data_IF_447272948609
#
_entry.id   IF_447272948609
#
_cell.length_a   1.000
_cell.length_b   1.000
_cell.length_c   1.000
_cell.angle_alpha   90.00
_cell.angle_beta   90.00
_cell.angle_gamma   90.00
#
_symmetry.space_group_name_H-M   'P 1'
#
loop_
_entity.id
_entity.type
_entity.pdbx_description
1 polymer ?
#
# COMPACT_ATOMS: atom_id res chain seq x y z
N UNK A 1 1.20 -22.61 14.97
CA UNK A 1 1.67 -21.68 14.11
C UNK A 1 0.95 -21.87 12.99
N UNK A 2 0.40 -21.40 12.11
CA UNK A 2 -0.03 -21.23 10.61
C UNK A 2 1.48 -21.09 10.30
N UNK A 3 1.65 -22.10 9.12
CA UNK A 3 3.19 -21.53 8.07
C UNK A 3 2.31 -21.59 6.88
N UNK A 4 3.20 -20.70 6.20
CA UNK A 4 2.68 -19.77 4.90
C UNK A 4 4.06 -20.60 3.81
N UNK A 5 3.85 -21.29 2.55
CA UNK A 5 4.68 -21.71 1.78
C UNK A 5 4.83 -20.84 0.36
N UNK A 6 5.51 -20.62 0.02
CA UNK A 6 5.35 -19.13 -1.29
C UNK A 6 6.40 -19.76 -2.27
N UNK A 7 6.29 -20.14 -3.16
CA UNK A 7 7.20 -20.29 -4.13
C UNK A 7 7.57 -19.21 -5.37
N UNK A 8 8.92 -19.26 -4.97
CA UNK A 8 9.70 -18.20 -6.03
C UNK A 8 10.78 -18.51 -6.67
N UNK A 9 11.26 -18.00 -7.75
CA UNK A 9 12.75 -18.54 -7.88
C UNK A 9 14.22 -17.79 -6.86
N UNK A 10 14.74 -18.64 -7.32
CA UNK A 10 16.11 -18.41 -6.94
C UNK A 10 16.92 -17.00 -6.98
N UNK A 11 16.55 -16.31 -7.58
CA UNK A 11 16.90 -15.02 -8.39
C UNK A 11 16.09 -13.59 -7.16
N UNK A 12 14.75 -14.22 -7.59
CA UNK A 12 13.73 -13.32 -6.50
C UNK A 12 13.70 -13.32 -4.84
N UNK A 13 14.21 -14.73 -4.55
CA UNK A 13 14.61 -14.59 -3.15
C UNK A 13 16.31 -14.32 -2.75
N UNK A 14 16.83 -13.99 -3.83
CA UNK A 14 18.22 -13.30 -3.77
C UNK A 14 18.05 -11.67 -3.43
N UNK A 15 16.85 -11.63 -4.12
CA UNK A 15 16.85 -10.06 -4.06
C UNK A 15 15.89 -9.76 -2.73
N UNK A 16 14.68 -10.64 -2.17
CA UNK A 16 13.97 -10.62 -0.94
C UNK A 16 14.86 -10.22 0.22
N UNK A 17 15.99 -11.06 -0.09
CA UNK A 17 17.07 -11.68 1.21
C UNK A 17 17.81 -9.88 1.23
N UNK A 18 18.17 -9.10 0.01
CA UNK A 18 19.22 -8.36 -0.10
C UNK A 18 18.29 -7.03 0.54
N UNK A 19 16.82 -6.76 0.33
CA UNK A 19 16.16 -6.45 0.43
C UNK A 19 15.76 -6.01 2.35
N UNK A 20 15.57 -7.55 2.39
CA UNK A 20 15.84 -7.53 4.01
C UNK A 20 16.60 -6.99 4.85
N UNK A 21 17.96 -7.34 4.27
CA UNK A 21 19.38 -6.96 4.84
C UNK A 21 18.86 -5.59 5.12
N UNK A 22 18.73 -4.81 3.76
CA UNK A 22 18.84 -3.30 3.63
C UNK A 22 18.15 -2.77 5.03
N UNK A 23 16.93 -2.92 4.88
CA UNK A 23 16.03 -2.89 6.25
C UNK A 23 16.51 -3.37 7.51
N UNK A 24 17.61 -4.06 7.66
CA UNK A 24 18.09 -4.43 9.38
C UNK A 24 16.88 -5.57 9.53
N UNK A 25 15.93 -6.19 8.94
CA UNK A 25 14.92 -7.19 9.17
C UNK A 25 15.31 -8.41 8.50
N UNK A 26 14.58 -9.63 9.27
CA UNK A 26 14.66 -10.92 8.64
C UNK A 26 14.31 -11.52 7.39
N UNK A 27 14.31 -12.16 6.56
CA UNK A 27 13.57 -12.33 5.41
C UNK A 27 12.13 -12.62 5.48
N UNK A 28 11.91 -13.34 6.79
CA UNK A 28 10.52 -13.80 7.21
C UNK A 28 9.90 -11.95 7.27
N UNK A 29 10.76 -11.43 8.73
CA UNK A 29 9.82 -10.40 8.78
C UNK A 29 9.28 -9.25 7.95
N UNK A 30 10.32 -9.11 6.50
CA UNK A 30 10.32 -8.71 5.71
C UNK A 30 9.47 -9.21 4.72
N UNK A 31 9.54 -10.16 4.33
CA UNK A 31 8.36 -10.85 4.01
C UNK A 31 6.81 -10.80 4.02
N UNK A 32 6.58 -10.66 5.97
CA UNK A 32 5.51 -10.86 6.61
C UNK A 32 4.81 -9.31 6.46
N UNK A 33 5.51 -8.22 6.50
CA UNK A 33 5.27 -7.00 6.54
C UNK A 33 4.80 -6.70 5.30
N UNK A 34 5.64 -7.22 4.60
CA UNK A 34 4.93 -6.77 3.00
C UNK A 34 4.20 -7.59 1.85
N UNK A 35 4.09 -8.70 2.32
CA UNK A 35 2.43 -9.58 2.15
C UNK A 35 1.41 -9.32 2.34
N UNK A 36 1.90 -9.45 4.12
CA UNK A 36 0.57 -8.76 4.74
C UNK A 36 0.57 -7.26 4.95
N UNK A 37 0.58 -6.55 3.65
CA UNK A 37 -0.09 -5.28 3.97
C UNK A 37 -0.59 -5.02 5.22
N UNK A 38 0.29 -4.42 6.26
CA UNK A 38 -0.71 -3.46 7.09
C UNK A 38 -1.29 -2.44 6.66
N UNK A 39 -2.48 -2.85 5.59
CA UNK A 39 -4.10 -2.39 5.83
C UNK A 39 -4.27 -2.58 7.18
N UNK A 40 -4.16 -1.55 8.25
CA UNK A 40 -4.99 -2.15 9.41
C UNK A 40 -6.59 -2.22 9.34
N UNK A 41 -6.78 -3.51 9.45
CA UNK A 41 -8.35 -3.85 9.13
C UNK A 41 -8.67 -3.18 10.15
N UNK A 42 -9.94 -2.35 9.28
CA UNK A 42 -10.30 -1.21 10.12
C UNK A 42 -11.33 -1.76 11.11
N UNK A 43 -11.72 -3.32 10.83
CA UNK A 43 -12.81 -4.00 12.47
C UNK A 43 -11.80 -4.08 13.26
N UNK A 44 -10.30 -3.97 13.23
CA UNK A 44 -8.79 -4.43 14.76
C UNK A 44 -8.71 -2.71 14.82
N UNK A 45 -8.85 -1.78 14.57
CA UNK A 45 -8.37 -0.75 14.68
C UNK A 45 -9.23 -0.47 16.05
N UNK A 46 -9.01 0.47 16.81
CA UNK A 46 -9.29 1.54 17.79
C UNK A 46 -10.13 2.61 17.10
N UNK A 47 -11.08 3.34 17.40
CA UNK A 47 -11.64 4.56 16.93
C UNK A 47 -10.64 5.50 16.84
N UNK A 48 -9.51 5.80 17.76
CA UNK A 48 -8.96 6.27 18.14
C UNK A 48 -7.57 6.69 16.66
N UNK A 49 -6.98 5.02 16.70
CA UNK A 49 -6.27 4.85 15.55
C UNK A 49 -6.82 4.54 14.05
N UNK A 50 -7.95 4.87 13.59
CA UNK A 50 -8.59 4.88 12.59
C UNK A 50 -8.72 6.27 12.00
N UNK A 51 -8.90 6.90 13.09
CA UNK A 51 -9.23 8.85 13.21
C UNK A 51 -7.90 9.49 12.63
N UNK A 52 -6.68 8.67 13.53
CA UNK A 52 -5.02 9.30 13.42
C UNK A 52 -4.49 8.73 11.99
N UNK A 53 -5.27 7.15 11.36
CA UNK A 53 -4.71 6.92 9.81
C UNK A 53 -5.31 7.64 8.99
N UNK A 54 -6.83 7.93 9.40
CA UNK A 54 -7.68 9.34 7.94
C UNK A 54 -6.59 10.28 8.36
N UNK A 55 -6.12 10.93 9.34
CA UNK A 55 -5.08 12.50 9.46
C UNK A 55 -4.21 12.34 8.92
N UNK A 56 -3.30 11.50 8.66
CA UNK A 56 -2.07 10.63 8.18
C UNK A 56 -2.08 10.87 6.58
N UNK A 57 -4.05 9.80 6.08
CA UNK A 57 -4.19 10.29 5.08
C UNK A 57 -4.31 11.75 4.08
N UNK A 58 -5.12 12.29 4.56
CA UNK A 58 -5.81 13.47 4.40
C UNK A 58 -4.73 15.08 4.48
N UNK A 59 -4.03 14.85 5.33
CA UNK A 59 -2.81 16.00 5.53
C UNK A 59 -2.01 16.33 4.55
N UNK A 60 -1.62 15.49 3.63
CA UNK A 60 -0.51 15.80 2.56
C UNK A 60 -1.72 16.39 1.25
N UNK A 61 -2.56 15.64 1.04
CA UNK A 61 -4.21 15.87 0.39
C UNK A 61 -4.46 17.51 0.63
N UNK A 62 -4.70 18.17 1.54
CA UNK A 62 -4.95 19.09 1.88
C UNK A 62 -3.71 20.24 1.56
N UNK A 63 -2.60 19.90 1.60
CA UNK A 63 -1.93 20.42 1.42
C UNK A 63 -1.65 20.54 -0.12
N UNK A 64 -1.64 19.71 -1.24
CA UNK A 64 -2.08 19.86 -2.39
C UNK A 64 -3.15 20.48 -2.91
N UNK A 65 -3.83 20.37 -2.46
CA UNK A 65 -5.13 20.94 -2.24
C UNK A 65 -4.93 22.77 -2.61
N UNK A 66 -4.68 23.07 -1.40
CA UNK A 66 -3.94 24.66 -1.10
C UNK A 66 -2.95 24.92 -2.01
N UNK A 67 -1.85 24.04 -2.31
CA UNK A 67 -1.44 24.44 -3.56
C UNK A 67 -1.90 24.61 -5.20
N UNK A 68 -3.27 24.62 -4.90
CA UNK A 68 -3.72 24.33 -6.59
C UNK A 68 -3.61 22.77 -7.04
N UNK A 69 -3.41 22.02 -6.35
CA UNK A 69 -3.27 20.28 -7.37
C UNK A 69 -4.46 20.07 -7.61
N UNK A 70 -5.59 20.59 -7.99
CA UNK A 70 -6.63 20.06 -8.08
C UNK A 70 -6.97 19.37 -9.82
N UNK A 71 -7.50 18.04 -9.47
CA UNK A 71 -8.01 17.35 -10.64
C UNK A 71 -9.06 17.89 -11.38
N UNK A 72 -8.67 18.78 -12.65
CA UNK A 72 -9.92 19.28 -13.81
C UNK A 72 -10.90 18.26 -14.32
N UNK A 73 -10.42 17.06 -14.37
CA UNK A 73 -10.84 16.29 -14.96
C UNK A 73 -12.88 16.04 -14.49
N UNK A 74 -13.48 15.76 -15.42
CA UNK A 74 -15.45 15.99 -14.64
C UNK A 74 -15.33 14.58 -14.25
N UNK A 75 -16.55 13.71 -13.98
CA UNK A 75 -16.93 12.74 -13.63
C UNK A 75 -16.93 11.71 -14.63
N UNK A 76 -17.10 12.00 -15.95
CA UNK A 76 -17.22 11.29 -16.97
C UNK A 76 -15.67 10.98 -17.57
N UNK A 77 -14.96 11.95 -17.09
CA UNK A 77 -13.69 11.41 -18.00
C UNK A 77 -12.89 10.33 -16.65
N UNK A 78 -13.44 10.44 -15.29
CA UNK A 78 -12.88 9.52 -14.70
C UNK A 78 -13.19 8.35 -14.55
N UNK A 79 -14.35 8.44 -15.22
CA UNK A 79 -15.21 6.62 -15.47
C UNK A 79 -14.72 6.28 -16.31
N UNK A 80 -14.29 6.95 -17.47
CA UNK A 80 -13.81 6.37 -18.92
C UNK A 80 -12.64 6.19 -18.75
N UNK A 81 -11.59 6.76 -17.64
CA UNK A 81 -10.15 6.38 -17.30
C UNK A 81 -10.10 5.01 -16.60
N UNK A 82 -10.97 4.69 -15.54
CA UNK A 82 -11.41 3.75 -14.80
C UNK A 82 -11.54 2.60 -15.73
N UNK A 83 -12.33 2.30 -16.68
CA UNK A 83 -12.60 1.26 -17.31
C UNK A 83 -11.04 1.10 -18.05
N UNK A 84 -10.62 1.74 -19.05
CA UNK A 84 -9.30 1.67 -19.45
C UNK A 84 -8.56 0.98 -19.07
N UNK A 85 -8.42 1.46 -17.69
CA UNK A 85 -6.77 0.96 -16.56
C UNK A 85 -7.89 -0.27 -16.08
N UNK A 86 -8.79 -1.10 -16.14
CA UNK A 86 -9.58 -2.15 -15.80
C UNK A 86 -9.13 -3.18 -16.95
N UNK A 87 -9.37 -2.67 -18.03
CA UNK A 87 -9.04 -3.69 -19.25
C UNK A 87 -7.46 -3.46 -19.39
N UNK A 88 -6.75 -3.20 -19.26
CA UNK A 88 -5.32 -3.39 -19.35
C UNK A 88 -4.43 -4.18 -18.37
N UNK A 89 -5.32 -4.76 -17.51
CA UNK A 89 -5.01 -5.70 -16.24
C UNK A 89 -5.21 -7.16 -16.79
#
# INVERSE_FOLDING_TARGET
>A
MPRLSIEISSQEHQQLKAMAALKGQSIKDYVLSRALVDMPNPVSMTDTEALQALKDLLTPRLVEAEAGQVVTATADDIKREARVRQSRR
#
